data_IF_460472565980
#
_entry.id   IF_460472565980
#
_cell.length_a   1.000
_cell.length_b   1.000
_cell.length_c   1.000
_cell.angle_alpha   90.00
_cell.angle_beta   90.00
_cell.angle_gamma   90.00
#
_symmetry.space_group_name_H-M   'P 1'
#
loop_
_entity.id
_entity.type
_entity.pdbx_description
1 polymer ?
#
# COMPACT_ATOMS: atom_id res chain seq x y z
N UNK A 1 1.19 -10.64 -0.39
CA UNK A 1 0.09 -11.25 -0.13
C UNK A 1 -0.43 -12.07 -1.16
N UNK A 2 -1.15 -12.63 -1.42
CA UNK A 2 -2.08 -13.03 -2.41
C UNK A 2 -3.41 -12.37 -2.30
N UNK A 3 -4.18 -11.82 -0.77
CA UNK A 3 -5.21 -11.04 -1.17
C UNK A 3 -5.18 -9.72 0.01
N UNK A 4 -4.29 -9.23 -0.39
CA UNK A 4 -4.02 -7.64 0.42
C UNK A 4 -5.75 -7.21 0.67
N UNK A 5 -6.41 -6.99 1.10
CA UNK A 5 -7.52 -6.20 1.68
C UNK A 5 -7.38 -5.20 2.41
N UNK A 6 -8.16 -4.11 2.55
CA UNK A 6 -8.39 -2.85 3.43
C UNK A 6 -7.45 -3.19 4.95
N UNK A 7 -8.14 -3.74 5.50
CA UNK A 7 -7.01 -4.49 6.71
C UNK A 7 -5.50 -4.49 6.46
N UNK A 8 -5.08 -5.28 5.75
CA UNK A 8 -3.66 -5.36 5.44
C UNK A 8 -3.18 -3.87 4.81
N UNK A 9 -3.76 -3.18 4.00
CA UNK A 9 -3.58 -1.84 3.19
C UNK A 9 -3.10 -1.26 4.70
N UNK A 10 -3.73 -0.91 5.53
CA UNK A 10 -4.12 -0.19 7.03
C UNK A 10 -2.58 -0.59 7.85
N UNK A 11 -2.61 -1.42 7.80
CA UNK A 11 -1.55 -2.32 8.38
C UNK A 11 -0.23 -1.71 8.00
N UNK A 12 -0.23 -1.83 6.44
CA UNK A 12 0.87 -1.21 5.92
C UNK A 12 1.60 0.68 6.05
N UNK A 13 0.37 1.10 6.18
CA UNK A 13 0.57 2.29 6.36
C UNK A 13 1.45 2.98 7.06
N UNK A 14 2.03 2.99 8.30
CA UNK A 14 3.09 3.22 8.79
C UNK A 14 4.60 2.88 8.35
N UNK A 15 4.66 1.82 7.54
CA UNK A 15 5.86 1.39 7.10
C UNK A 15 5.69 2.65 5.44
N UNK A 16 4.70 2.47 4.95
CA UNK A 16 4.83 3.72 3.86
C UNK A 16 5.29 5.56 4.33
N UNK A 17 4.67 5.69 5.14
CA UNK A 17 4.59 6.76 5.80
C UNK A 17 6.34 6.87 6.09
N UNK A 18 6.80 5.96 7.00
CA UNK A 18 8.13 6.03 7.39
C UNK A 18 8.93 5.52 6.08
N UNK A 19 8.91 5.62 5.04
CA UNK A 19 9.58 5.41 3.59
C UNK A 19 9.81 7.08 3.18
N UNK A 20 8.50 7.57 2.98
CA UNK A 20 8.10 8.43 2.64
C UNK A 20 8.91 9.92 3.56
N UNK A 21 8.80 9.87 4.51
CA UNK A 21 9.69 10.61 5.60
C UNK A 21 11.11 10.05 5.23
N UNK A 22 11.58 9.24 5.45
CA UNK A 22 12.99 8.84 4.87
C UNK A 22 13.52 9.59 3.87
N UNK A 23 12.66 9.77 2.50
CA UNK A 23 13.21 10.28 1.44
C UNK A 23 12.70 11.54 1.07
N UNK A 24 11.86 11.77 2.14
CA UNK A 24 11.34 13.08 1.90
C UNK A 24 10.51 13.42 0.82
N UNK A 25 9.73 12.92 0.52
CA UNK A 25 9.60 12.63 -0.88
C UNK A 25 7.53 11.23 -0.81
N UNK A 26 6.49 11.77 -1.26
CA UNK A 26 5.38 10.83 -1.40
C UNK A 26 5.67 9.35 -1.85
N UNK A 27 4.67 8.63 -1.48
CA UNK A 27 5.49 7.52 -2.06
C UNK A 27 3.76 7.09 -3.19
N UNK A 28 4.27 6.46 -4.22
CA UNK A 28 2.67 5.78 -5.21
C UNK A 28 3.04 4.39 -4.32
N UNK A 29 1.93 3.87 -4.37
CA UNK A 29 1.09 2.19 -4.31
C UNK A 29 0.72 1.79 -5.15
N UNK A 30 1.32 0.34 -5.38
CA UNK A 30 0.46 -0.61 -6.31
C UNK A 30 0.32 -1.41 -5.25
N UNK A 31 -1.35 -1.88 -5.36
CA UNK A 31 -2.13 -1.99 -4.62
C UNK A 31 -3.31 -2.83 -5.53
N UNK A 32 -4.34 -3.89 -4.81
CA UNK A 32 -5.43 -4.57 -5.52
C UNK A 32 -6.21 -3.45 -5.55
N UNK A 33 -7.59 -3.89 -6.02
CA UNK A 33 -8.76 -3.06 -6.35
C UNK A 33 -9.65 -3.50 -4.99
N UNK A 34 -9.32 -4.77 -4.40
CA UNK A 34 -10.31 -4.90 -3.39
C UNK A 34 -9.48 -4.67 -1.71
N UNK A 35 -8.17 -3.89 -2.32
CA UNK A 35 -8.17 -2.98 -0.95
C UNK A 35 -8.60 -1.60 -0.79
N UNK A 36 -9.75 -1.26 -1.88
CA UNK A 36 -10.14 0.10 -1.47
C UNK A 36 -8.93 1.05 -1.38
N UNK A 37 -8.21 1.67 -1.94
CA UNK A 37 -7.17 2.17 -1.30
C UNK A 37 -7.78 3.86 -1.62
N UNK A 38 -8.10 3.94 -3.19
CA UNK A 38 -8.44 4.53 -3.69
C UNK A 38 -9.22 5.62 -3.06
N UNK A 39 -10.56 4.88 -2.15
CA UNK A 39 -11.57 5.60 -1.50
C UNK A 39 -11.31 6.22 -0.17
N UNK A 40 -10.10 5.94 0.67
CA UNK A 40 -9.53 6.15 1.54
C UNK A 40 -8.69 7.10 2.01
N UNK A 41 -7.39 7.01 0.77
CA UNK A 41 -6.21 7.33 1.03
C UNK A 41 -5.99 8.79 0.06
N UNK A 42 -7.20 8.94 -0.93
CA UNK A 42 -6.45 10.24 -1.53
C UNK A 42 -6.16 11.37 -1.36
N UNK A 43 -6.48 11.74 0.27
CA UNK A 43 -6.34 12.59 0.86
C UNK A 43 -4.86 12.22 1.88
N UNK A 44 -4.13 11.70 1.63
CA UNK A 44 -2.79 11.29 2.66
C UNK A 44 -2.13 11.97 2.19
N UNK A 45 -1.40 12.56 2.56
CA UNK A 45 -0.06 13.61 2.01
C UNK A 45 1.02 13.01 1.74
N UNK A 46 1.64 11.87 2.29
CA UNK A 46 2.48 10.93 2.06
C UNK A 46 2.41 10.07 1.04
N UNK A 47 1.32 9.85 0.26
CA UNK A 47 0.80 9.00 -0.92
C UNK A 47 0.65 9.93 -1.98
N UNK A 48 1.72 9.69 -3.19
CA UNK A 48 1.13 10.29 -4.22
C UNK A 48 0.30 10.13 -4.86
N UNK A 49 0.33 8.81 -5.56
CA UNK A 49 -0.49 7.54 -6.38
C UNK A 49 -0.88 6.29 -5.84
N UNK A 50 -2.08 6.02 -6.41
CA UNK A 50 -2.05 4.94 -6.35
C UNK A 50 -2.56 4.27 -7.48
N UNK A 51 -1.95 3.41 -7.41
CA UNK A 51 -1.99 2.37 -8.67
C UNK A 51 -2.46 1.18 -8.70
N UNK A 52 -3.65 1.04 -9.46
CA UNK A 52 -4.33 -0.70 -9.32
C UNK A 52 -3.67 -1.73 -9.87
N UNK A 53 -3.37 -2.87 -9.02
CA UNK A 53 -3.08 -4.23 -10.11
C UNK A 53 -4.03 -4.70 -10.27
N UNK A 54 -3.81 -4.66 -11.57
CA UNK A 54 -5.39 -5.48 -12.19
C UNK A 54 -5.05 -7.17 -12.19
N UNK A 55 -5.14 -7.78 -11.47
CA UNK A 55 -5.04 -9.38 -11.60
C UNK A 55 -6.38 -10.21 -11.47
N UNK A 56 -7.81 -9.58 -10.94
CA UNK A 56 -8.85 -9.88 -11.01
C UNK A 56 -9.34 -10.47 -12.43
N UNK A 57 -9.69 -11.80 -12.48
CA UNK A 57 -10.32 -12.77 -13.74
C UNK A 57 -11.52 -12.23 -13.87
N UNK A 58 -12.63 -11.37 -12.84
CA UNK A 58 -14.19 -11.23 -12.94
C UNK A 58 -14.25 -9.77 -13.40
N UNK A 59 -13.05 -8.98 -13.28
CA UNK A 59 -13.14 -7.35 -13.92
C UNK A 59 -12.34 -7.05 -14.58
N UNK A 60 -10.64 -7.35 -14.60
CA UNK A 60 -9.71 -6.86 -15.26
C UNK A 60 -8.89 -7.70 -15.07
N UNK A 61 -7.81 -8.87 -16.47
CA UNK A 61 -7.24 -9.37 -15.77
C UNK A 61 -5.88 -8.40 -16.60
N UNK A 62 -5.51 -7.70 -16.81
CA UNK A 62 -4.76 -6.45 -17.73
C UNK A 62 -2.90 -7.23 -17.16
N UNK A 63 -2.72 -7.44 -15.67
CA UNK A 63 -1.96 -7.54 -15.75
C UNK A 63 -1.07 -9.18 -14.72
N UNK A 64 -2.77 -9.73 -15.34
CA UNK A 64 -2.66 -11.41 -14.72
C UNK A 64 -1.63 -11.92 -15.95
N UNK A 65 -0.85 -13.32 -15.46
CA UNK A 65 -0.47 -14.59 -16.29
C UNK A 65 0.72 -13.76 -16.95
N UNK A 66 1.06 -14.03 -17.55
CA UNK A 66 2.70 -14.16 -18.62
C UNK A 66 2.72 -12.81 -18.80
N UNK A 67 1.55 -12.23 -19.79
CA UNK A 67 0.77 -11.30 -20.93
C UNK A 67 1.11 -10.00 -19.79
N UNK A 68 0.33 -10.04 -18.60
CA UNK A 68 0.31 -9.18 -17.81
C UNK A 68 1.21 -8.66 -17.03
N UNK A 69 2.55 -9.69 -17.00
CA UNK A 69 3.19 -8.87 -16.56
C UNK A 69 4.11 -7.84 -17.58
N UNK A 70 4.16 -7.82 -18.99
CA UNK A 70 4.02 -6.91 -19.45
C UNK A 70 3.85 -6.16 -19.51
N UNK A 71 2.46 -6.20 -19.53
CA UNK A 71 1.47 -4.74 -19.02
C UNK A 71 2.31 -4.02 -18.00
N UNK A 72 1.99 -4.68 -16.74
CA UNK A 72 2.81 -3.70 -15.90
C UNK A 72 4.19 -3.34 -15.81
N UNK A 73 4.94 -4.17 -16.12
CA UNK A 73 6.35 -3.27 -16.67
C UNK A 73 6.32 -2.45 -18.02
N UNK A 74 5.21 -2.32 -18.50
CA UNK A 74 5.00 -0.72 -19.31
C UNK A 74 4.26 0.17 -18.52
N UNK A 75 3.28 -0.22 -17.79
CA UNK A 75 2.59 0.50 -17.16
C UNK A 75 3.39 1.31 -15.85
N UNK A 76 4.18 0.27 -15.82
CA UNK A 76 5.19 1.20 -14.24
C UNK A 76 6.79 1.83 -15.05
N UNK A 77 7.05 1.47 -16.21
CA UNK A 77 7.86 2.23 -16.87
C UNK A 77 7.47 3.81 -17.24
N UNK A 78 6.11 3.86 -17.14
CA UNK A 78 5.82 5.50 -17.63
C UNK A 78 5.71 6.49 -16.24
N UNK A 79 6.10 5.97 -15.18
CA UNK A 79 5.59 6.59 -13.93
C UNK A 79 7.33 6.62 -13.55
N UNK A 80 8.87 6.71 -13.94
CA UNK A 80 10.14 6.92 -14.11
C UNK A 80 10.15 6.92 -12.61
N UNK A 81 10.00 5.36 -12.01
CA UNK A 81 10.05 5.31 -10.29
C UNK A 81 11.54 5.22 -10.40
N UNK A 82 12.44 5.72 -9.75
CA UNK A 82 13.94 5.29 -9.15
C UNK A 82 14.08 4.25 -8.21
N UNK A 83 12.77 4.48 -7.35
CA UNK A 83 12.85 3.16 -6.05
C UNK A 83 11.80 2.09 -5.97
N UNK A 84 11.98 1.03 -5.86
CA UNK A 84 10.44 0.27 -5.60
C UNK A 84 11.05 -0.44 -4.39
N UNK A 85 9.67 -0.54 -3.27
CA UNK A 85 10.07 -1.36 -2.14
C UNK A 85 8.46 -2.61 -2.31
N UNK A 86 9.29 -3.91 -2.41
CA UNK A 86 8.36 -4.96 -2.54
C UNK A 86 8.34 -6.21 -1.17
N UNK A 87 6.86 -5.67 -0.43
CA UNK A 87 6.61 -6.31 0.69
C UNK A 87 6.27 -7.44 0.51
N UNK A 88 6.85 -8.34 -0.48
CA UNK A 88 6.45 -9.93 -0.86
C UNK A 88 7.96 -10.56 -0.96
N UNK A 89 7.85 -11.77 -1.07
CA UNK A 89 8.79 -12.85 -1.39
C UNK A 89 8.90 -13.25 -2.77
N UNK A 90 7.92 -12.55 -3.71
CA UNK A 90 7.84 -12.73 -5.09
C UNK A 90 8.60 -12.86 -5.90
N UNK A 91 9.56 -13.44 -6.57
CA UNK A 91 10.48 -13.07 -8.15
C UNK A 91 10.06 -12.55 -8.90
N UNK A 92 8.78 -12.52 -9.45
CA UNK A 92 7.90 -12.20 -10.35
C UNK A 92 7.74 -10.70 -10.53
N UNK A 93 7.73 -9.68 -9.18
CA UNK A 93 7.74 -8.63 -8.83
C UNK A 93 9.00 -8.04 -8.72
N UNK A 94 10.14 -8.77 -8.38
CA UNK A 94 11.76 -8.62 -8.68
C UNK A 94 11.91 -8.42 -10.31
N UNK A 95 11.67 -9.27 -11.02
CA UNK A 95 11.89 -9.58 -12.41
C UNK A 95 11.22 -8.12 -12.98
N UNK A 96 9.73 -8.32 -12.81
CA UNK A 96 8.92 -6.71 -13.19
C UNK A 96 9.52 -5.51 -12.95
N UNK A 97 10.09 -5.13 -11.69
CA UNK A 97 10.74 -3.82 -11.24
C UNK A 97 12.14 -3.82 -12.23
N UNK A 98 12.53 -5.07 -12.31
CA UNK A 98 14.24 -4.72 -13.17
C UNK A 98 13.77 -3.90 -14.57
N UNK A 99 13.04 -5.06 -15.12
CA UNK A 99 12.61 -4.69 -16.66
C UNK A 99 11.73 -3.43 -16.77
N UNK A 100 10.99 -2.96 -15.70
CA UNK A 100 10.65 -1.66 -15.65
C UNK A 100 11.91 -0.60 -16.03
N UNK A 101 12.55 -0.83 -15.36
CA UNK A 101 13.91 0.42 -15.47
C UNK A 101 14.19 0.37 -14.21
N UNK A 102 13.55 0.15 -13.00
CA UNK A 102 13.78 1.16 -11.79
C UNK A 102 15.60 0.13 -11.39
N UNK A 103 15.91 1.87 -10.82
CA UNK A 103 17.13 1.31 -10.12
C UNK A 103 17.88 0.40 -9.18
N UNK A 104 16.89 1.16 -8.07
CA UNK A 104 16.97 0.76 -6.58
C UNK A 104 15.71 -0.50 -6.14
N UNK A 105 15.91 -1.93 -6.22
CA UNK A 105 15.00 -2.61 -5.72
C UNK A 105 15.53 -3.48 -4.16
N UNK A 106 14.44 -2.91 -3.20
CA UNK A 106 14.32 -3.11 -1.98
C UNK A 106 13.24 -4.56 -1.93
N UNK A 107 13.60 -5.48 -1.23
CA UNK A 107 12.36 -6.66 -1.39
C UNK A 107 13.06 -7.50 -0.54
N UNK A 108 11.82 -8.14 0.23
CA UNK A 108 11.83 -9.05 0.85
C UNK A 108 12.57 -10.52 0.28
N UNK A 109 13.46 -11.10 1.46
CA UNK A 109 14.21 -12.41 1.00
C UNK A 109 13.27 -13.35 0.34
N UNK A 110 13.83 -13.87 -0.97
CA UNK A 110 12.78 -14.24 -2.30
C UNK A 110 12.54 -15.33 -1.70
N UNK A 111 13.08 -16.82 -0.79
CA UNK A 111 13.07 -17.94 -0.57
C UNK A 111 12.48 -18.02 0.94
N UNK A 112 12.64 -16.78 1.85
CA UNK A 112 12.04 -17.19 2.80
C UNK A 112 10.32 -17.17 3.39
N UNK A 113 9.80 -18.01 3.23
CA UNK A 113 8.39 -18.18 3.32
C UNK A 113 8.11 -18.15 4.95
N UNK A 114 8.59 -18.86 5.64
CA UNK A 114 8.25 -19.23 6.98
C UNK A 114 8.26 -18.48 8.35
N UNK A 115 7.05 -17.85 9.28
CA UNK A 115 6.74 -17.47 9.91
C UNK A 115 6.96 -15.81 10.63
N UNK A 116 6.36 -15.66 8.87
CA UNK A 116 6.53 -13.85 8.77
C UNK A 116 5.56 -12.97 9.32
N UNK A 117 5.74 -12.31 10.36
CA UNK A 117 4.21 -12.00 11.54
C UNK A 117 4.22 -10.91 10.02
N UNK A 118 2.75 -10.02 10.27
CA UNK A 118 2.64 -8.84 8.95
C UNK A 118 3.21 -7.79 9.64
N UNK A 119 3.30 -7.53 10.59
CA UNK A 119 4.09 -6.32 11.40
C UNK A 119 5.76 -6.37 11.42
N UNK A 120 6.18 -7.42 12.06
CA UNK A 120 7.42 -7.78 12.35
C UNK A 120 8.53 -7.78 11.24
N UNK A 121 7.51 -8.39 10.05
CA UNK A 121 8.44 -8.75 8.90
C UNK A 121 8.81 -7.34 8.28
N UNK A 122 7.82 -6.55 7.96
CA UNK A 122 8.37 -5.38 7.39
C UNK A 122 8.69 -4.02 8.04
N UNK A 123 9.14 -4.06 9.89
CA UNK A 123 9.74 -3.34 10.31
C UNK A 123 11.40 -3.81 10.75
N UNK A 124 11.37 -5.17 10.03
CA UNK A 124 12.67 -5.46 10.20
C UNK A 124 13.47 -5.45 8.83
N UNK A 125 12.83 -5.56 7.80
CA UNK A 125 13.15 -5.36 6.38
C UNK A 125 13.37 -3.79 6.50
N UNK A 126 12.42 -2.46 6.94
CA UNK A 126 12.76 -1.06 6.91
C UNK A 126 14.16 -0.86 7.86
N UNK A 127 14.42 -1.73 9.47
CA UNK A 127 15.41 -1.70 9.75
C UNK A 127 16.54 -1.52 8.95
N UNK A 128 16.98 -2.97 8.68
CA UNK A 128 18.21 -4.22 7.83
C UNK A 128 18.19 -2.91 6.62
N UNK A 129 17.13 -2.39 5.83
CA UNK A 129 17.72 -2.15 4.38
C UNK A 129 17.43 -0.44 4.15
N UNK A 130 16.84 0.46 5.61
CA UNK A 130 17.21 1.90 5.26
C UNK A 130 17.37 2.47 7.05
N UNK A 131 17.41 1.54 7.66
CA UNK A 131 17.92 1.82 8.98
C UNK A 131 16.97 3.05 9.93
N UNK A 132 15.04 2.73 9.44
CA UNK A 132 14.63 3.07 9.79
C UNK A 132 14.18 2.19 11.49
N UNK A 133 13.86 2.74 12.43
CA UNK A 133 14.07 2.02 14.10
C UNK A 133 12.80 3.00 14.08
N UNK A 134 12.11 3.62 13.99
CA UNK A 134 10.48 4.21 14.19
C UNK A 134 9.63 3.66 13.24
N UNK A 135 8.47 3.52 14.03
CA UNK A 135 7.57 3.24 13.23
C UNK A 135 6.19 3.93 13.64
N UNK A 136 5.52 4.91 13.34
CA UNK A 136 4.83 5.39 13.89
C UNK A 136 3.41 4.38 13.92
N UNK A 137 2.19 4.67 14.49
CA UNK A 137 1.00 3.81 14.17
C UNK A 137 0.27 4.56 12.68
N UNK A 138 -0.44 3.40 12.43
CA UNK A 138 -1.32 3.58 11.33
C UNK A 138 -2.55 4.93 11.37
N UNK A 139 -2.15 5.90 10.31
CA UNK A 139 -3.42 6.66 10.56
C UNK A 139 -3.87 7.50 9.03
N UNK A 140 -5.23 7.36 9.00
CA UNK A 140 -6.07 7.67 7.91
C UNK A 140 -6.22 8.84 8.22
N UNK A 141 -5.59 10.19 7.04
CA UNK A 141 -6.11 10.88 7.24
C UNK A 141 -7.67 11.85 6.58
N UNK A 142 -8.51 12.33 7.48
CA UNK A 142 -9.79 12.40 6.78
C UNK A 142 -9.94 14.15 7.14
N UNK A 143 -9.89 14.68 5.83
CA UNK A 143 -10.52 16.40 6.14
C UNK A 143 -11.73 16.70 7.09
N UNK A 144 -11.66 17.80 7.71
CA UNK A 144 -12.98 18.51 8.51
C UNK A 144 -14.36 18.42 7.36
N UNK A 145 -13.96 18.78 6.05
CA UNK A 145 -15.29 18.60 5.29
C UNK A 145 -16.21 17.27 5.67
N UNK A 146 -15.44 16.29 5.22
CA UNK A 146 -15.58 14.74 5.16
C UNK A 146 -16.32 14.55 6.68
N UNK A 147 -15.66 14.90 7.66
CA UNK A 147 -15.91 14.80 8.83
C UNK A 147 -17.65 15.42 9.31
N UNK A 148 -17.53 16.57 8.96
CA UNK A 148 -18.73 17.66 9.35
C UNK A 148 -19.95 17.18 8.28
N UNK A 149 -19.67 16.60 7.30
CA UNK A 149 -20.62 15.99 6.24
C UNK A 149 -21.30 14.33 6.93
N UNK A 150 -20.01 13.61 7.40
CA UNK A 150 -20.27 12.53 8.04
C UNK A 150 -21.52 12.78 9.11
N UNK A 151 -20.92 13.29 10.05
CA UNK A 151 -21.44 14.19 11.30
C UNK A 151 -23.20 13.93 10.96
N UNK A 152 -23.75 15.36 9.65
CA UNK A 152 -24.68 15.64 9.91
C UNK A 152 -25.75 14.56 8.85
N UNK A 153 -24.74 13.60 8.57
CA UNK A 153 -25.32 12.27 7.73
C UNK A 153 -26.05 11.26 8.24
N UNK A 154 -24.94 10.82 9.38
CA UNK A 154 -25.12 10.25 10.80
C UNK A 154 -25.96 10.63 12.06
N UNK A 155 -26.28 11.95 11.90
CA UNK A 155 -27.23 12.50 13.14
C UNK A 155 -25.93 12.87 14.61
N UNK A 156 -24.74 12.85 14.32
CA UNK A 156 -23.97 12.08 15.46
C UNK A 156 -24.16 13.62 16.49
N UNK A 157 -24.90 13.55 17.20
CA UNK A 157 -24.52 14.09 18.31
C UNK A 157 -23.17 14.10 19.21
N UNK A 158 -22.13 15.18 19.18
CA UNK A 158 -20.88 15.08 20.07
C UNK A 158 -21.08 15.44 21.21
N UNK A 159 -22.28 15.85 22.03
CA UNK A 159 -22.69 15.69 23.70
C UNK A 159 -22.83 14.69 24.02
N UNK A 160 -23.51 13.71 23.21
CA UNK A 160 -24.03 11.68 23.83
C UNK A 160 -22.73 11.50 22.88
N UNK A 161 -22.88 9.69 24.15
CA UNK A 161 -22.03 8.79 23.53
C UNK A 161 -22.68 7.90 22.65
N UNK A 162 -21.83 8.24 21.43
CA UNK A 162 -21.81 7.53 20.24
C UNK A 162 -21.33 5.97 20.06
N UNK A 163 -22.42 5.26 20.03
CA UNK A 163 -21.87 3.53 20.24
C UNK A 163 -21.73 2.76 18.98
N UNK A 164 -20.91 2.79 17.85
CA UNK A 164 -20.84 2.51 16.42
C UNK A 164 -20.39 0.56 16.85
N UNK A 165 -21.30 -0.31 16.06
CA UNK A 165 -20.74 -1.86 16.57
C UNK A 165 -20.56 -2.41 14.83
N UNK A 166 -19.21 -2.73 14.73
CA UNK A 166 -19.29 -3.24 13.20
C UNK A 166 -19.22 -4.47 13.44
N UNK A 167 -20.65 -5.07 12.17
CA UNK A 167 -21.20 -6.48 12.15
C UNK A 167 -20.37 -7.09 11.62
N UNK A 168 -19.54 -7.40 10.73
CA UNK A 168 -18.66 -8.28 9.97
C UNK A 168 -19.07 -9.56 9.23
#
# INVERSE_FOLDING_TARGET
QNRMGIGDTVIFLPFIKAISKKYNSPVSLLVRENSKAAEYLHQTNYIDKIIILERDKKLSNKHGGFFGSFNLIRDLRRHYFDKIFIFNSSLRFNIIAKLSGISEIYQYPLFNKTGQHIVDTPKKFLKDKLNINEIEDPEIYINDETISQSVKKFKIDKNEINLLLGIG
#
